data_IF_795064662733
#
_entry.id   IF_795064662733
#
_cell.length_a   1.000
_cell.length_b   1.000
_cell.length_c   1.000
_cell.angle_alpha   90.00
_cell.angle_beta   90.00
_cell.angle_gamma   90.00
#
_symmetry.space_group_name_H-M   'P 1'
#
loop_
_entity.id
_entity.type
_entity.pdbx_description
1 polymer ?
#
# COMPACT_ATOMS: atom_id res chain seq x y z
N UNK A 1 -14.47 -15.51 -48.04
CA UNK A 1 -14.38 -16.55 -46.82
C UNK A 1 -13.22 -15.86 -45.84
N UNK A 2 -13.29 -15.55 -44.53
CA UNK A 2 -12.76 -15.62 -43.52
C UNK A 2 -11.21 -15.47 -43.53
N UNK A 3 -11.04 -13.50 -43.00
CA UNK A 3 -10.61 -14.10 -41.41
C UNK A 3 -9.29 -14.56 -41.04
N UNK A 4 -8.27 -14.28 -40.29
CA UNK A 4 -8.18 -13.85 -39.17
C UNK A 4 -7.04 -13.43 -38.66
N UNK A 5 -6.93 -12.19 -37.99
CA UNK A 5 -5.93 -11.22 -37.39
C UNK A 5 -4.53 -12.07 -36.95
N UNK A 6 -3.29 -11.34 -36.39
CA UNK A 6 -2.89 -11.08 -35.40
C UNK A 6 -2.16 -9.18 -35.32
N UNK A 7 -2.23 -8.86 -34.76
CA UNK A 7 -1.82 -7.57 -34.07
C UNK A 7 -1.64 -6.88 -32.84
N UNK A 8 -1.05 -7.41 -32.17
CA UNK A 8 -0.92 -7.02 -30.88
C UNK A 8 0.14 -5.90 -30.65
N UNK A 9 -0.35 -4.54 -30.06
CA UNK A 9 0.50 -4.13 -28.92
C UNK A 9 -0.50 -2.67 -28.84
N UNK A 10 -0.34 -2.62 -27.29
CA UNK A 10 -1.38 -1.82 -26.90
C UNK A 10 -1.12 -0.35 -27.13
N UNK A 11 -2.08 0.46 -27.86
CA UNK A 11 -2.45 1.82 -27.84
C UNK A 11 -1.77 2.47 -26.67
N UNK A 12 -0.67 3.14 -26.90
CA UNK A 12 -0.08 4.41 -26.32
C UNK A 12 0.51 5.56 -27.09
N UNK A 13 0.11 5.68 -28.31
CA UNK A 13 0.52 7.12 -29.18
C UNK A 13 -0.31 7.11 -30.54
N UNK A 14 -1.07 7.90 -30.17
CA UNK A 14 -1.95 8.86 -31.38
C UNK A 14 -1.54 10.42 -30.64
N UNK A 15 -0.41 11.15 -31.65
CA UNK A 15 -0.36 12.46 -31.83
C UNK A 15 -0.65 13.04 -33.05
N UNK A 16 -1.49 12.61 -34.04
CA UNK A 16 -1.68 13.78 -34.70
C UNK A 16 -3.24 14.20 -35.48
N UNK A 17 -3.06 15.65 -34.59
CA UNK A 17 -4.03 16.41 -35.29
C UNK A 17 -3.41 18.04 -35.51
N UNK A 18 -3.22 18.32 -36.93
CA UNK A 18 -2.75 19.74 -37.68
C UNK A 18 -3.63 20.58 -37.12
N UNK A 19 -3.42 21.67 -36.13
CA UNK A 19 -4.07 23.05 -36.55
C UNK A 19 -3.09 23.74 -35.57
N UNK A 20 -2.80 24.78 -35.92
CA UNK A 20 -1.94 26.09 -35.50
C UNK A 20 -3.01 26.80 -34.74
N UNK A 21 -2.05 26.57 -33.57
CA UNK A 21 -2.65 27.71 -32.10
C UNK A 21 -2.06 27.50 -30.86
N UNK A 22 -1.42 27.94 -30.45
CA UNK A 22 -0.65 28.21 -28.98
C UNK A 22 0.35 27.12 -28.45
N UNK A 23 1.47 27.84 -28.17
CA UNK A 23 2.46 26.99 -27.73
C UNK A 23 2.53 26.34 -26.07
N UNK A 24 1.34 26.11 -25.38
CA UNK A 24 0.70 25.85 -23.98
C UNK A 24 0.44 24.52 -23.82
N UNK A 25 1.40 23.45 -24.06
CA UNK A 25 0.68 22.01 -23.87
C UNK A 25 0.60 22.57 -22.69
N UNK A 26 -0.49 22.83 -21.64
CA UNK A 26 -0.85 21.97 -20.19
C UNK A 26 -0.64 20.61 -20.37
N UNK A 27 0.26 19.98 -19.77
CA UNK A 27 0.21 18.17 -19.58
C UNK A 27 -0.67 18.49 -18.59
N UNK A 28 -2.26 18.04 -18.80
CA UNK A 28 -3.27 17.38 -18.31
C UNK A 28 -2.97 16.37 -17.63
N UNK A 29 -2.29 16.38 -16.52
CA UNK A 29 -1.96 15.00 -15.74
C UNK A 29 -3.62 15.31 -15.10
N UNK A 30 -4.22 13.94 -15.91
CA UNK A 30 -5.52 13.90 -14.73
C UNK A 30 -5.74 13.96 -13.62
N UNK A 31 -6.36 14.72 -12.53
CA UNK A 31 -6.63 14.67 -11.45
C UNK A 31 -6.87 13.19 -10.81
N UNK A 32 -6.00 12.58 -10.43
CA UNK A 32 -6.33 11.29 -10.12
C UNK A 32 -6.87 11.32 -8.89
N UNK A 33 -8.33 11.01 -8.66
CA UNK A 33 -8.54 10.77 -7.47
C UNK A 33 -8.35 9.42 -6.52
N UNK A 34 -7.78 9.51 -5.35
CA UNK A 34 -7.77 8.07 -4.78
C UNK A 34 -8.91 8.00 -3.85
N UNK A 35 -9.44 6.53 -3.72
CA UNK A 35 -10.14 6.12 -2.54
C UNK A 35 -9.06 5.32 -1.87
N UNK A 36 -8.19 5.50 -1.54
CA UNK A 36 -7.29 4.76 -0.75
C UNK A 36 -7.89 3.67 0.28
N UNK A 37 -7.43 2.30 0.32
CA UNK A 37 -8.52 1.70 1.76
C UNK A 37 -6.49 1.00 2.33
N UNK A 38 -7.38 0.36 3.39
CA UNK A 38 -5.88 -0.54 3.98
C UNK A 38 -6.32 -1.30 4.80
N UNK A 39 -6.00 -2.43 4.62
CA UNK A 39 -6.57 -4.10 5.07
C UNK A 39 -5.47 -4.56 6.08
N UNK A 40 -5.69 -5.49 7.18
CA UNK A 40 -5.38 -6.45 7.94
C UNK A 40 -5.79 -7.56 7.23
N UNK A 41 -4.91 -7.98 6.79
CA UNK A 41 -5.14 -9.93 6.21
C UNK A 41 -4.58 -11.08 6.83
N UNK A 42 -5.77 -11.96 7.44
CA UNK A 42 -5.03 -13.15 7.36
C UNK A 42 -5.37 -14.56 6.74
N UNK A 43 -4.77 -15.05 6.04
CA UNK A 43 -5.03 -15.98 4.95
C UNK A 43 -3.48 -16.97 4.87
N UNK A 44 -4.15 -18.44 4.28
CA UNK A 44 -2.64 -19.35 4.68
C UNK A 44 -1.89 -18.85 5.67
N UNK A 45 -1.92 -18.83 6.92
CA UNK A 45 -1.06 -18.81 7.88
C UNK A 45 -0.32 -17.48 8.05
N UNK A 46 -0.73 -17.10 7.08
CA UNK A 46 0.22 -15.57 6.58
C UNK A 46 -0.29 -14.28 7.23
N UNK A 47 0.39 -12.98 8.13
CA UNK A 47 -0.41 -12.11 8.32
C UNK A 47 0.22 -10.66 7.46
N UNK A 48 -0.91 -9.60 6.87
CA UNK A 48 -0.51 -9.07 5.95
C UNK A 48 -0.94 -8.02 5.91
N UNK A 49 -0.38 -6.52 5.34
CA UNK A 49 -1.24 -5.48 5.35
C UNK A 49 -1.21 -5.33 3.50
N UNK A 50 -2.62 -4.52 3.17
CA UNK A 50 -2.54 -4.72 1.61
C UNK A 50 -3.42 -3.05 1.71
N UNK A 51 -2.75 -2.24 1.04
CA UNK A 51 -3.52 -1.19 0.14
C UNK A 51 -3.69 -1.21 -1.17
N UNK A 52 -4.91 -0.32 -1.12
CA UNK A 52 -5.58 -0.53 -2.57
C UNK A 52 -5.97 0.90 -3.27
N UNK A 53 -5.83 1.60 -4.01
CA UNK A 53 -6.78 2.53 -4.86
C UNK A 53 -5.13 3.48 -4.18
N UNK A 54 -3.80 3.55 -3.96
CA UNK A 54 -3.55 4.90 -3.24
C UNK A 54 -2.43 5.88 -4.29
N UNK A 55 -2.14 7.24 -3.58
CA UNK A 55 -1.06 7.98 -4.43
C UNK A 55 0.26 7.28 -3.35
N UNK A 56 1.15 8.24 -4.13
CA UNK A 56 2.55 7.61 -4.08
C UNK A 56 2.77 8.20 -2.19
N UNK A 57 3.54 6.90 -1.59
CA UNK A 57 4.04 6.98 -0.57
C UNK A 57 5.16 6.70 0.25
N UNK A 58 5.51 8.27 1.06
CA UNK A 58 6.38 8.50 1.49
C UNK A 58 6.82 7.77 2.76
N UNK A 59 5.70 7.84 4.05
CA UNK A 59 6.15 6.77 5.01
C UNK A 59 4.76 6.29 5.37
N UNK A 60 4.58 5.17 6.32
CA UNK A 60 3.36 4.77 7.14
C UNK A 60 3.61 4.81 8.87
N UNK A 61 2.76 4.84 9.05
CA UNK A 61 3.25 4.16 11.19
C UNK A 61 1.38 3.60 11.05
N UNK A 62 1.08 2.37 11.78
CA UNK A 62 0.19 2.01 12.22
C UNK A 62 0.96 0.89 13.39
N UNK A 63 -0.05 0.56 14.56
CA UNK A 63 -0.08 -0.21 16.13
C UNK A 63 -0.69 -1.45 15.68
N UNK A 64 -0.22 -2.38 16.44
CA UNK A 64 -1.21 -3.27 16.13
C UNK A 64 -1.80 -3.20 17.52
N UNK A 65 -2.84 -3.99 18.00
CA UNK A 65 -3.49 -4.50 18.77
C UNK A 65 -4.08 -5.96 19.06
N UNK A 66 -3.73 -6.14 20.23
CA UNK A 66 -4.78 -7.81 20.27
C UNK A 66 -5.86 -7.92 21.67
N UNK A 67 -6.44 -8.80 21.73
CA UNK A 67 -7.06 -8.87 23.08
C UNK A 67 -6.53 -9.85 23.83
N UNK A 68 -6.98 -9.69 25.44
CA UNK A 68 -6.32 -10.65 26.08
C UNK A 68 -6.26 -12.25 26.27
N UNK A 69 -6.15 -12.28 25.36
CA UNK A 69 -6.00 -14.02 24.88
C UNK A 69 -5.03 -14.56 24.02
N UNK A 70 -4.33 -13.24 23.26
CA UNK A 70 -3.34 -13.64 22.85
C UNK A 70 -1.70 -12.33 22.78
N UNK A 71 -1.01 -13.37 23.06
CA UNK A 71 0.39 -12.53 23.84
C UNK A 71 1.50 -12.38 22.68
N UNK A 72 1.61 -11.64 22.03
CA UNK A 72 2.98 -11.69 21.38
C UNK A 72 4.38 -11.63 21.72
N UNK A 73 5.08 -12.32 21.59
CA UNK A 73 6.41 -12.40 22.19
C UNK A 73 7.45 -12.25 21.12
N UNK A 74 7.32 -11.65 19.58
CA UNK A 74 8.29 -10.94 19.10
C UNK A 74 7.19 -10.42 17.54
N UNK A 75 8.13 -9.32 17.27
CA UNK A 75 7.11 -8.79 16.23
C UNK A 75 8.21 -8.37 14.96
N UNK A 76 8.41 -8.96 13.56
CA UNK A 76 8.72 -9.02 12.76
C UNK A 76 8.31 -8.17 11.64
N UNK A 77 8.88 -7.89 10.90
CA UNK A 77 8.36 -7.66 9.37
C UNK A 77 8.81 -7.64 7.51
N UNK A 78 8.13 -7.81 6.57
CA UNK A 78 9.26 -7.90 5.61
C UNK A 78 8.31 -8.22 4.34
N UNK A 79 9.21 -8.23 3.10
CA UNK A 79 8.57 -8.28 1.73
C UNK A 79 7.68 -7.08 1.23
N UNK A 80 6.49 -7.67 0.37
CA UNK A 80 6.00 -6.42 -0.13
C UNK A 80 6.47 -5.12 -0.92
N UNK A 81 5.76 -4.38 -1.42
CA UNK A 81 6.06 -2.78 -1.80
C UNK A 81 7.22 -2.10 -1.38
N UNK A 82 7.00 -2.33 0.56
CA UNK A 82 7.75 -1.68 0.93
C UNK A 82 9.02 -2.09 0.78
N UNK A 83 9.68 -3.28 0.68
CA UNK A 83 10.81 -3.71 0.58
C UNK A 83 11.32 -3.96 -0.52
N UNK A 84 10.30 -3.81 -1.68
CA UNK A 84 10.42 -3.67 -3.18
C UNK A 84 11.03 -2.29 -3.21
N UNK A 85 10.10 -0.74 -2.74
CA UNK A 85 10.87 0.02 -2.78
C UNK A 85 12.01 0.74 -1.69
N UNK A 86 12.74 0.19 -1.43
CA UNK A 86 14.03 0.15 -0.26
C UNK A 86 13.43 0.86 0.90
N UNK A 87 12.34 0.76 1.83
CA UNK A 87 11.80 1.05 2.87
C UNK A 87 12.38 0.13 3.91
N UNK A 88 12.90 1.32 4.99
CA UNK A 88 13.36 0.88 6.11
C UNK A 88 12.27 0.89 7.15
N UNK A 89 11.78 -0.55 7.70
CA UNK A 89 11.01 -0.67 8.26
C UNK A 89 11.48 -1.16 9.42
N UNK A 90 10.61 -0.17 11.05
CA UNK A 90 11.62 -0.32 12.24
C UNK A 90 9.84 -0.68 13.03
N UNK A 91 10.18 -2.13 13.80
CA UNK A 91 9.04 -2.22 14.32
C UNK A 91 9.33 -2.22 16.19
N UNK A 92 8.01 -2.33 16.78
CA UNK A 92 8.75 -1.87 18.14
C UNK A 92 7.70 -2.76 18.97
N UNK A 93 7.91 -3.97 19.70
CA UNK A 93 7.42 -4.70 20.50
C UNK A 93 6.28 -4.01 21.68
N UNK A 94 7.03 -3.59 22.46
CA UNK A 94 6.28 -2.81 23.43
C UNK A 94 5.52 -1.74 23.45
N UNK A 95 5.42 -1.28 22.48
CA UNK A 95 3.58 -0.98 21.77
C UNK A 95 2.76 -1.12 20.27
N UNK A 96 3.30 -2.23 20.25
CA UNK A 96 3.19 -2.96 18.72
C UNK A 96 3.16 -1.68 17.76
N UNK A 97 4.13 -0.91 17.54
CA UNK A 97 4.35 -0.20 16.69
C UNK A 97 4.73 -0.72 15.35
N UNK A 98 4.52 -0.45 13.83
CA UNK A 98 5.65 -0.53 12.69
C UNK A 98 5.19 0.85 11.63
N UNK A 99 6.95 0.95 11.47
CA UNK A 99 6.67 2.65 11.23
C UNK A 99 7.70 1.78 9.86
N UNK A 100 7.25 2.41 8.59
CA UNK A 100 8.03 2.53 7.26
C UNK A 100 8.39 3.81 6.84
N UNK A 101 9.50 3.99 6.40
CA UNK A 101 10.34 5.51 5.76
C UNK A 101 11.68 5.13 4.67
N UNK A 102 11.29 6.19 4.04
CA UNK A 102 12.70 5.80 3.41
C UNK A 102 13.92 7.03 3.43
N UNK A 103 14.75 6.47 3.56
CA UNK A 103 16.00 7.52 4.11
C UNK A 103 16.48 8.72 2.53
N UNK A 104 16.11 7.71 1.78
CA UNK A 104 16.92 7.99 0.50
C UNK A 104 15.60 9.29 -0.36
N UNK A 105 14.89 9.42 0.26
CA UNK A 105 13.67 10.18 -0.31
C UNK A 105 12.77 9.62 -0.99
N UNK A 106 13.23 8.33 -1.36
CA UNK A 106 12.07 7.78 -2.48
C UNK A 106 10.81 7.25 -1.97
N UNK A 107 9.84 7.14 -3.02
CA UNK A 107 8.41 7.03 -2.22
C UNK A 107 8.17 4.93 -3.07
N UNK A 108 6.87 4.76 -2.50
CA UNK A 108 6.21 3.46 -3.16
C UNK A 108 5.48 4.22 -3.94
N UNK A 109 5.74 3.64 -5.28
CA UNK A 109 4.92 4.37 -6.79
C UNK A 109 3.10 4.62 -6.51
N UNK A 110 2.53 4.96 -6.62
CA UNK A 110 1.08 5.36 -7.01
C UNK A 110 0.30 4.18 -7.81
N UNK A 111 -0.58 3.41 -7.20
CA UNK A 111 -1.07 2.47 -7.68
C UNK A 111 -2.93 2.91 -8.08
N UNK A 112 -3.15 3.67 -8.55
CA UNK A 112 -4.67 3.74 -8.95
C UNK A 112 -5.57 2.26 -9.28
N UNK A 113 -6.80 2.38 -8.84
CA UNK A 113 -6.97 1.39 -8.83
C UNK A 113 -6.86 -0.08 -8.82
N UNK A 114 -5.39 -0.41 -8.26
CA UNK A 114 -5.12 -1.76 -7.77
C UNK A 114 -4.72 -1.75 -6.55
N UNK A 115 -4.25 -3.37 -5.97
CA UNK A 115 -4.36 -3.32 -5.00
C UNK A 115 -2.67 -4.50 -4.70
N UNK A 116 -1.68 -4.17 -3.62
CA UNK A 116 -0.66 -4.19 -3.25
C UNK A 116 -0.47 -4.76 -1.32
N UNK A 117 0.39 -5.73 -1.50
CA UNK A 117 0.55 -6.05 -0.66
C UNK A 117 2.05 -4.83 0.26
N UNK A 118 1.45 -3.86 0.99
CA UNK A 118 2.45 -3.10 1.61
C UNK A 118 3.50 -3.81 2.45
N UNK A 119 3.99 -5.22 3.63
CA UNK A 119 4.10 -5.57 3.79
C UNK A 119 3.85 -7.06 4.41
N UNK A 120 4.03 -8.15 5.09
CA UNK A 120 4.12 -9.57 5.87
C UNK A 120 4.28 -9.01 7.20
N UNK A 121 3.64 -9.08 8.01
CA UNK A 121 4.04 -9.31 9.67
C UNK A 121 3.87 -10.92 10.27
N UNK A 122 5.49 -11.31 10.75
CA UNK A 122 5.92 -12.26 11.40
C UNK A 122 5.61 -12.25 13.22
N UNK A 123 4.88 -12.70 13.52
CA UNK A 123 4.78 -13.03 14.73
C UNK A 123 4.84 -14.42 15.55
N UNK A 124 5.67 -14.15 16.13
CA UNK A 124 5.95 -15.33 17.58
C UNK A 124 4.65 -14.85 18.65
N UNK A 125 3.97 -15.62 18.77
CA UNK A 125 2.90 -15.36 19.73
C UNK A 125 2.14 -17.00 20.58
N UNK A 126 1.64 -16.57 21.67
CA UNK A 126 1.00 -17.44 22.16
C UNK A 126 -0.71 -17.51 23.02
N UNK A 127 -1.46 -18.18 22.86
CA UNK A 127 -2.61 -18.33 22.44
C UNK A 127 -3.43 -17.78 21.60
N UNK A 128 -4.86 -17.45 21.18
CA UNK A 128 -5.66 -17.44 20.02
C UNK A 128 -6.37 -16.00 20.64
N UNK A 129 -6.83 -15.30 19.02
CA UNK A 129 -7.62 -14.26 19.52
C UNK A 129 -7.42 -13.94 18.15
N UNK A 130 -7.69 -11.85 18.78
CA UNK A 130 -7.60 -10.80 17.81
C UNK A 130 -6.48 -10.26 17.47
N UNK A 131 -6.31 -10.07 16.26
CA UNK A 131 -5.50 -9.32 16.02
C UNK A 131 -5.73 -8.00 14.95
N UNK A 132 -5.85 -6.88 15.57
CA UNK A 132 -6.17 -5.63 14.82
C UNK A 132 -5.02 -4.71 14.15
N UNK A 133 -5.60 -3.43 13.44
CA UNK A 133 -4.57 -2.58 13.47
C UNK A 133 -4.74 -1.00 13.72
N UNK A 134 -4.81 -0.41 14.37
CA UNK A 134 -4.98 1.18 14.84
C UNK A 134 -3.89 2.09 14.30
N UNK A 135 -4.37 3.83 15.10
CA UNK A 135 -3.63 4.44 14.67
C UNK A 135 -2.30 4.87 13.29
N UNK A 136 -3.43 4.56 12.61
CA UNK A 136 -2.82 4.50 10.82
C UNK A 136 -2.61 5.90 10.96
N UNK A 137 -1.33 5.72 9.91
CA UNK A 137 -0.91 7.32 9.29
C UNK A 137 -0.42 7.06 8.03
N UNK A 138 -0.61 7.53 7.03
CA UNK A 138 -0.38 7.65 5.62
C UNK A 138 0.52 8.38 5.20
N UNK A 139 1.56 8.92 4.48
CA UNK A 139 2.03 10.14 4.12
C UNK A 139 2.58 9.77 3.24
N UNK A 140 2.10 11.03 2.01
CA UNK A 140 2.74 10.96 0.45
C UNK A 140 3.69 12.05 0.95
N UNK A 141 4.08 12.76 -0.36
CA UNK A 141 5.33 13.22 -0.74
C UNK A 141 4.68 14.26 0.20
N UNK A 142 6.69 15.57 0.35
CA UNK A 142 6.50 16.50 1.51
C UNK A 142 5.75 15.98 2.55
N UNK A 143 5.43 15.13 3.12
CA UNK A 143 5.01 14.99 4.55
C UNK A 143 3.32 14.94 4.57
N UNK A 144 2.54 14.89 3.35
CA UNK A 144 1.02 15.40 3.19
C UNK A 144 0.40 14.10 3.67
N UNK A 145 -0.26 14.38 4.33
CA UNK A 145 -1.47 13.27 4.75
C UNK A 145 -2.44 12.55 3.72
N UNK A 146 -2.18 11.72 3.18
CA UNK A 146 -3.20 10.60 2.34
C UNK A 146 -4.48 10.09 3.38
N UNK A 147 -5.42 10.55 2.94
CA UNK A 147 -6.86 10.24 3.52
C UNK A 147 -7.00 8.79 3.01
N UNK A 148 -7.86 8.24 4.13
CA UNK A 148 -7.74 6.18 3.80
C UNK A 148 -9.03 6.22 4.71
N UNK A 149 -9.63 4.91 4.27
CA UNK A 149 -10.63 3.96 4.57
C UNK A 149 -9.94 2.70 4.88
N UNK A 150 -10.86 2.52 6.66
CA UNK A 150 -10.46 1.19 6.63
C UNK A 150 -10.90 0.05 6.21
N UNK A 151 -10.64 -0.33 5.51
CA UNK A 151 -11.63 -1.77 4.72
C UNK A 151 -11.61 -2.60 5.88
N UNK A 152 -10.71 -3.43 6.21
CA UNK A 152 -10.57 -4.39 7.84
C UNK A 152 -9.89 -4.34 8.44
N UNK A 153 -9.87 -3.88 9.97
CA UNK A 153 -8.94 -3.70 10.87
C UNK A 153 -9.12 -4.63 12.11
N UNK A 154 -9.26 -5.83 11.94
CA UNK A 154 -9.28 -7.00 12.51
C UNK A 154 -9.62 -8.55 12.05
N UNK A 155 -8.45 -9.01 12.19
CA UNK A 155 -8.61 -10.53 11.97
C UNK A 155 -8.29 -11.39 12.97
N UNK A 156 -8.69 -12.93 13.05
CA UNK A 156 -8.71 -14.22 14.16
C UNK A 156 -7.66 -14.63 13.80
N UNK A 157 -6.87 -14.19 14.81
CA UNK A 157 -5.76 -15.80 14.77
C UNK A 157 -6.16 -17.08 16.03
N UNK A 158 -5.25 -18.03 14.90
CA UNK A 158 -5.89 -19.67 15.33
C UNK A 158 -5.59 -19.83 16.12
#
# INVERSE_FOLDING_TARGET
MKLINKLKAPLFLIFLLLSNCNKDIVEVTPDIQYNTTISIVYESDQIHIELYDYPEIAGFQFDLYTNDNLQINSLETHGGISDDNNFTVSTGLSNLRILGFNLSGETIDSAPLESHILLYIDLDYAGTGELGIKNIILSGVNGQNIPFQVQQDLVLIP
#
